data_IF_378252500536
#
_entry.id   IF_378252500536
#
_cell.length_a   1.000
_cell.length_b   1.000
_cell.length_c   1.000
_cell.angle_alpha   90.00
_cell.angle_beta   90.00
_cell.angle_gamma   90.00
#
_symmetry.space_group_name_H-M   'P 1'
#
loop_
_entity.id
_entity.type
_entity.pdbx_description
1 polymer ?
#
# COMPACT_ATOMS: atom_id res chain seq x y z
N UNK A 1 -44.90 26.88 2.66
CA UNK A 1 -43.40 27.66 1.95
C UNK A 1 -42.45 27.51 2.62
N UNK A 2 -41.46 26.74 2.60
CA UNK A 2 -40.25 26.58 4.00
C UNK A 2 -38.91 26.27 2.27
N UNK A 3 -38.41 27.31 2.29
CA UNK A 3 -36.94 27.43 1.40
C UNK A 3 -35.61 26.62 1.99
N UNK A 4 -35.25 25.11 0.92
CA UNK A 4 -34.19 24.51 0.78
C UNK A 4 -33.15 25.40 1.06
N UNK A 5 -32.10 25.54 1.86
CA UNK A 5 -30.56 25.69 1.22
C UNK A 5 -29.60 25.09 2.72
N UNK A 6 -29.64 24.02 3.20
CA UNK A 6 -28.35 23.28 3.69
C UNK A 6 -27.38 22.60 2.46
N UNK A 7 -26.75 23.56 2.37
CA UNK A 7 -25.53 23.62 0.82
C UNK A 7 -24.87 22.71 1.52
N UNK A 8 -24.59 21.54 0.41
CA UNK A 8 -23.63 20.42 0.15
C UNK A 8 -22.47 21.50 -0.30
N UNK A 9 -21.60 22.00 0.94
CA UNK A 9 -20.10 22.20 0.90
C UNK A 9 -19.07 21.19 -0.07
N UNK A 10 -18.77 21.70 -1.27
CA UNK A 10 -18.22 21.03 -2.29
C UNK A 10 -16.64 21.29 -1.77
N UNK A 11 -15.50 20.55 -1.25
CA UNK A 11 -14.03 21.26 -0.88
C UNK A 11 -13.87 21.74 -2.40
N UNK A 12 -13.51 23.09 -1.99
CA UNK A 12 -12.87 23.98 -2.62
C UNK A 12 -11.56 24.02 -2.52
N UNK A 13 -10.64 24.75 -3.79
CA UNK A 13 -9.34 24.58 -3.50
C UNK A 13 -8.56 25.43 -2.46
N UNK A 14 -9.25 26.34 -1.33
CA UNK A 14 -9.13 26.73 -0.56
C UNK A 14 -9.52 25.82 0.84
N UNK A 15 -9.79 24.63 0.62
CA UNK A 15 -10.84 23.72 1.81
C UNK A 15 -8.82 22.72 1.80
N UNK A 16 -8.79 22.38 0.45
CA UNK A 16 -7.39 21.71 0.40
C UNK A 16 -6.04 22.63 0.67
N UNK A 17 -6.08 23.88 0.83
CA UNK A 17 -5.48 24.70 1.05
C UNK A 17 -5.12 24.18 2.98
N UNK A 18 -5.83 24.16 3.28
CA UNK A 18 -5.97 23.63 4.98
C UNK A 18 -6.06 22.43 5.48
N UNK A 19 -5.81 21.42 4.73
CA UNK A 19 -5.25 20.29 4.99
C UNK A 19 -3.68 20.44 5.46
N UNK A 20 -3.64 19.69 7.04
CA UNK A 20 -2.28 20.02 7.38
C UNK A 20 -1.42 19.21 7.03
N UNK A 21 -0.69 19.48 5.73
CA UNK A 21 0.43 18.53 4.92
C UNK A 21 1.39 19.42 5.78
N UNK A 22 2.10 18.77 6.55
CA UNK A 22 3.44 18.93 7.93
C UNK A 22 4.70 18.44 7.20
N UNK A 23 5.02 19.50 6.17
CA UNK A 23 5.86 20.12 5.67
C UNK A 23 6.02 21.10 4.51
N UNK A 24 6.02 21.98 4.82
CA UNK A 24 6.43 23.33 3.48
C UNK A 24 6.05 23.14 2.15
N UNK A 25 5.31 22.38 1.57
CA UNK A 25 5.13 22.17 0.61
C UNK A 25 3.69 23.01 -0.01
N UNK A 26 3.50 23.89 0.77
CA UNK A 26 2.43 24.78 -0.27
C UNK A 26 2.65 26.45 -0.43
N UNK A 27 3.92 26.59 -0.99
CA UNK A 27 4.69 27.81 -1.42
C UNK A 27 5.06 27.61 -2.87
N UNK A 28 4.87 26.83 -3.75
CA UNK A 28 5.29 27.03 -4.77
C UNK A 28 3.81 26.25 -5.80
N UNK A 29 2.80 26.51 -6.24
CA UNK A 29 2.07 26.15 -6.84
C UNK A 29 1.14 27.61 -8.13
N UNK A 30 2.07 28.21 -7.73
CA UNK A 30 1.78 29.52 -8.19
C UNK A 30 2.76 30.55 -8.93
N UNK A 31 3.76 29.66 -9.18
CA UNK A 31 4.96 30.50 -9.44
C UNK A 31 6.02 29.36 -10.59
N UNK A 32 6.27 30.19 -12.15
CA UNK A 32 6.53 28.95 -12.72
C UNK A 32 8.14 29.06 -13.41
N UNK A 33 8.45 27.71 -12.05
CA UNK A 33 9.92 27.04 -11.94
C UNK A 33 9.78 26.16 -10.38
N UNK A 34 8.90 25.20 -11.02
CA UNK A 34 8.79 24.17 -9.84
C UNK A 34 10.29 23.10 -10.15
N UNK A 35 10.97 23.70 -9.53
CA UNK A 35 12.81 22.63 -9.01
C UNK A 35 11.89 21.48 -8.21
N UNK A 36 11.69 20.25 -9.11
CA UNK A 36 11.31 18.63 -8.89
C UNK A 36 11.30 18.63 -7.70
N UNK A 37 10.14 19.41 -6.97
CA UNK A 37 9.75 18.10 -5.19
C UNK A 37 9.81 16.73 -6.06
N UNK A 38 10.57 15.74 -5.88
CA UNK A 38 10.03 14.46 -6.48
C UNK A 38 9.93 14.09 -5.54
N UNK A 39 8.15 13.63 -5.73
CA UNK A 39 7.10 13.05 -4.77
C UNK A 39 7.90 11.57 -4.81
N UNK A 40 7.86 10.65 -4.23
CA UNK A 40 8.64 9.24 -4.37
C UNK A 40 7.87 8.17 -4.24
N UNK A 41 6.53 8.02 -3.47
CA UNK A 41 5.70 7.81 -3.54
C UNK A 41 4.21 8.32 -3.05
N UNK A 42 3.23 7.73 -3.52
CA UNK A 42 1.98 8.42 -2.72
C UNK A 42 1.24 6.50 -2.24
N UNK A 43 0.75 7.09 -0.79
CA UNK A 43 0.27 5.77 0.14
C UNK A 43 -0.70 6.30 0.60
N UNK A 44 -1.81 5.50 0.19
CA UNK A 44 -3.63 5.37 0.40
C UNK A 44 -3.44 4.54 1.19
N UNK A 45 -3.84 4.78 2.86
CA UNK A 45 -4.49 3.94 3.80
C UNK A 45 -5.90 3.68 3.94
N UNK A 46 -6.44 3.38 4.41
CA UNK A 46 -7.93 2.76 4.54
C UNK A 46 -8.51 3.58 6.21
N UNK A 47 -7.79 2.97 7.01
CA UNK A 47 -7.68 3.47 8.35
C UNK A 47 -7.85 4.95 8.82
N UNK A 48 -8.15 5.53 9.73
CA UNK A 48 -7.83 7.19 10.11
C UNK A 48 -6.76 6.42 11.35
N UNK A 49 -6.86 5.25 12.10
CA UNK A 49 -5.93 5.16 13.27
C UNK A 49 -4.05 4.60 12.61
N UNK A 50 -4.15 4.28 11.32
CA UNK A 50 -3.19 3.81 10.71
C UNK A 50 -2.59 5.30 10.26
N UNK A 51 -3.34 5.92 9.54
CA UNK A 51 -2.91 7.37 9.10
C UNK A 51 -2.55 7.86 10.45
N UNK A 52 -3.21 8.08 11.63
CA UNK A 52 -2.45 8.62 12.83
C UNK A 52 -1.31 8.15 13.73
N UNK A 53 -1.41 6.80 13.27
CA UNK A 53 0.06 6.09 13.97
C UNK A 53 1.12 6.59 12.69
N UNK A 54 1.26 6.91 11.46
CA UNK A 54 2.11 7.42 10.56
C UNK A 54 2.41 8.58 10.67
N UNK A 55 1.26 9.64 11.18
CA UNK A 55 1.38 11.11 11.54
C UNK A 55 2.55 11.17 12.54
N UNK A 56 2.00 9.98 13.85
CA UNK A 56 2.81 10.10 15.18
C UNK A 56 3.93 10.17 14.49
N UNK A 57 4.37 8.90 14.26
CA UNK A 57 6.12 8.85 13.94
C UNK A 57 6.79 9.40 12.76
N UNK A 58 5.75 10.95 12.41
CA UNK A 58 6.20 11.72 11.28
C UNK A 58 6.68 10.81 9.48
N UNK A 59 6.18 9.95 9.52
CA UNK A 59 6.21 9.05 8.43
C UNK A 59 7.33 9.63 7.12
N UNK A 60 6.16 10.94 7.22
CA UNK A 60 6.64 11.61 5.46
C UNK A 60 8.10 12.42 5.74
N UNK A 61 8.46 12.18 7.18
CA UNK A 61 10.38 12.80 7.64
C UNK A 61 11.07 11.45 7.20
N UNK A 62 10.76 10.65 8.26
CA UNK A 62 11.34 9.34 8.77
C UNK A 62 11.35 8.38 7.55
N UNK A 63 11.00 8.24 6.66
CA UNK A 63 10.79 7.37 5.54
C UNK A 63 12.05 7.73 4.65
N UNK A 64 12.69 6.31 4.58
CA UNK A 64 14.17 6.05 4.24
C UNK A 64 14.06 6.06 2.50
N UNK A 65 12.79 5.86 2.07
CA UNK A 65 12.26 6.25 0.33
C UNK A 65 12.13 7.93 -0.07
N UNK A 66 12.29 8.87 0.77
CA UNK A 66 11.99 9.98 0.82
C UNK A 66 10.56 10.68 0.63
N UNK A 67 10.16 12.12 -0.12
CA UNK A 67 9.44 12.85 0.35
C UNK A 67 7.97 12.14 -0.06
N UNK A 68 6.72 11.97 0.59
CA UNK A 68 5.83 10.75 -0.61
C UNK A 68 4.44 11.97 0.67
N UNK A 69 3.37 10.89 -0.20
CA UNK A 69 1.82 11.94 0.03
C UNK A 69 1.18 10.69 0.55
N UNK A 70 0.55 10.98 2.00
CA UNK A 70 -0.24 9.64 2.44
C UNK A 70 -1.51 10.43 2.13
N UNK A 71 -2.78 9.32 2.10
CA UNK A 71 -4.11 10.24 1.56
C UNK A 71 -4.74 8.49 2.70
N UNK A 72 -5.81 9.47 3.22
CA UNK A 72 -7.08 8.40 4.13
C UNK A 72 -8.38 8.79 3.63
N UNK A 73 -9.23 7.95 3.24
CA UNK A 73 -10.49 8.08 3.12
C UNK A 73 -11.52 7.80 4.68
N UNK A 74 -10.83 7.56 5.73
CA UNK A 74 -11.36 6.98 7.01
C UNK A 74 -12.06 5.91 6.67
N UNK A 75 -12.30 4.93 5.55
CA UNK A 75 -13.01 3.78 5.52
C UNK A 75 -13.54 3.90 3.73
N UNK A 76 -14.80 3.70 3.53
CA UNK A 76 -14.85 3.78 1.71
C UNK A 76 -14.65 5.29 1.71
N UNK A 77 -14.20 5.28 0.75
CA UNK A 77 -13.64 6.70 0.17
C UNK A 77 -15.20 7.33 -0.30
N UNK A 78 -15.16 8.75 -0.31
CA UNK A 78 -16.08 9.59 -0.94
C UNK A 78 -15.16 10.14 -2.10
N UNK A 79 -16.31 10.98 -2.78
CA UNK A 79 -16.03 11.51 -4.02
C UNK A 79 -14.74 12.47 -4.34
N UNK A 80 -14.68 13.40 -3.32
CA UNK A 80 -13.70 14.35 -3.11
C UNK A 80 -12.09 13.60 -3.18
N UNK A 81 -12.16 12.46 -2.40
CA UNK A 81 -10.95 11.60 -1.72
C UNK A 81 -10.66 11.30 -3.08
N UNK A 82 -11.71 10.74 -4.15
CA UNK A 82 -11.49 9.81 -5.12
C UNK A 82 -10.57 10.80 -6.47
N UNK A 83 -11.46 11.71 -6.60
CA UNK A 83 -10.80 12.88 -7.37
C UNK A 83 -9.54 13.11 -7.16
N UNK A 84 -9.20 13.45 -5.91
CA UNK A 84 -7.64 13.86 -5.51
C UNK A 84 -6.80 13.07 -5.90
N UNK A 85 -7.19 11.69 -5.67
CA UNK A 85 -6.18 10.39 -5.47
C UNK A 85 -6.00 10.25 -7.70
N UNK A 86 -7.91 10.76 -8.03
CA UNK A 86 -7.30 10.91 -9.68
C UNK A 86 -6.54 11.64 -9.95
N UNK A 87 -6.53 12.88 -9.76
CA UNK A 87 -6.07 14.15 -10.15
C UNK A 87 -4.29 14.09 -9.69
N UNK A 88 -4.30 13.29 -8.72
CA UNK A 88 -2.45 13.18 -8.41
C UNK A 88 -1.95 11.95 -9.10
N UNK A 89 -2.58 11.14 -9.42
CA UNK A 89 -2.20 10.36 -10.90
C UNK A 89 -2.25 10.73 -12.04
N UNK A 90 -2.80 11.72 -12.59
CA UNK A 90 -2.47 12.10 -13.56
C UNK A 90 -1.56 13.40 -13.77
N UNK A 91 -1.08 14.15 -12.62
CA UNK A 91 0.18 15.31 -12.61
C UNK A 91 1.39 14.60 -11.88
N UNK A 92 1.43 13.56 -11.15
CA UNK A 92 2.80 12.75 -10.49
C UNK A 92 2.92 12.13 -12.14
N UNK A 93 4.49 12.08 -12.20
CA UNK A 93 5.15 11.24 -12.74
C UNK A 93 4.83 9.67 -13.32
N UNK A 94 4.94 9.01 -14.09
CA UNK A 94 4.02 7.56 -14.03
C UNK A 94 5.22 6.88 -13.06
N UNK A 95 6.13 6.78 -13.38
CA UNK A 95 7.40 6.21 -12.64
C UNK A 95 7.25 6.09 -11.10
N UNK A 96 6.64 7.19 -10.62
CA UNK A 96 5.84 7.19 -8.94
C UNK A 96 5.39 6.23 -8.68
N UNK A 97 5.08 5.22 -7.95
CA UNK A 97 4.11 4.32 -7.67
C UNK A 97 2.97 4.79 -6.59
N UNK A 98 1.68 4.50 -6.93
CA UNK A 98 0.31 4.66 -6.30
C UNK A 98 0.23 3.30 -5.58
N UNK A 99 0.22 3.48 -3.81
CA UNK A 99 0.54 2.36 -3.17
C UNK A 99 -0.81 2.47 -2.24
N UNK A 100 -1.90 1.16 -2.35
CA UNK A 100 -2.67 0.93 -1.51
C UNK A 100 -2.32 0.01 -0.38
N UNK A 101 -2.98 0.38 1.21
CA UNK A 101 -2.70 -0.27 2.32
C UNK A 101 -4.12 -0.38 2.59
N UNK A 102 -4.69 -1.72 2.67
CA UNK A 102 -5.85 -2.15 3.85
C UNK A 102 -5.60 -3.10 4.48
N UNK A 103 -7.07 -3.29 5.03
CA UNK A 103 -6.93 -4.45 5.94
C UNK A 103 -7.36 -5.70 5.30
N UNK A 104 -6.26 -6.78 5.57
CA UNK A 104 -6.62 -7.84 5.05
C UNK A 104 -8.04 -8.78 5.12
N UNK A 105 -8.86 -8.32 4.55
CA UNK A 105 -10.47 -8.76 5.04
C UNK A 105 -11.18 -8.56 3.50
N UNK A 106 -12.40 -9.06 3.15
CA UNK A 106 -13.17 -8.76 2.42
C UNK A 106 -13.66 -7.69 1.75
N UNK A 107 -13.86 -6.48 3.16
CA UNK A 107 -14.07 -5.16 3.32
C UNK A 107 -13.08 -3.81 2.89
N UNK A 108 -11.90 -4.32 3.44
CA UNK A 108 -10.61 -3.52 2.80
C UNK A 108 -10.45 -3.47 1.40
N UNK A 109 -10.56 -4.82 0.53
CA UNK A 109 -10.26 -5.24 -0.57
C UNK A 109 -11.44 -4.49 -1.63
N UNK A 110 -12.61 -4.19 -0.97
CA UNK A 110 -13.75 -3.74 -1.43
C UNK A 110 -13.12 -2.08 -1.51
N UNK A 111 -12.77 -1.61 -0.23
CA UNK A 111 -11.91 -0.33 -0.76
C UNK A 111 -11.55 0.34 -0.85
N UNK A 112 -10.21 -0.77 -1.32
CA UNK A 112 -9.05 -0.57 -2.28
C UNK A 112 -9.39 -0.97 -3.92
N UNK A 113 -9.97 -1.66 -3.86
CA UNK A 113 -10.99 -1.86 -5.76
C UNK A 113 -11.88 -0.35 -5.98
N UNK A 114 -12.70 0.19 -4.76
CA UNK A 114 -13.57 1.17 -5.50
C UNK A 114 -12.19 2.22 -5.78
N UNK A 115 -11.33 3.03 -5.16
CA UNK A 115 -10.11 3.26 -5.27
C UNK A 115 -9.67 3.51 -6.79
N UNK A 116 -9.03 2.26 -6.71
CA UNK A 116 -8.42 1.02 -8.27
C UNK A 116 -9.90 1.45 -9.61
N UNK A 117 -10.52 0.65 -9.64
CA UNK A 117 -11.74 0.71 -10.44
C UNK A 117 -12.76 1.25 -10.67
N UNK A 118 -13.34 2.28 -9.24
CA UNK A 118 -14.43 2.77 -9.15
C UNK A 118 -15.59 2.22 -8.29
N UNK A 119 -16.56 2.92 -7.92
CA UNK A 119 -17.83 2.31 -7.63
C UNK A 119 -18.70 1.23 -8.40
N UNK A 120 -19.23 0.16 -8.15
CA UNK A 120 -19.86 -0.68 -8.63
C UNK A 120 -21.42 -0.13 -9.27
N UNK A 121 -21.69 0.68 -8.28
CA UNK A 121 -22.68 1.52 -7.88
C UNK A 121 -23.35 2.68 -8.96
N UNK A 122 -22.23 3.37 -10.18
CA UNK A 122 -21.88 4.17 -10.64
C UNK A 122 -21.27 4.25 -11.79
N UNK A 123 -21.82 4.00 -13.23
CA UNK A 123 -21.33 2.95 -14.48
C UNK A 123 -20.45 4.60 -14.77
N UNK A 124 -20.61 5.72 -14.74
CA UNK A 124 -20.38 7.01 -15.24
C UNK A 124 -18.93 7.65 -14.20
N UNK A 125 -19.05 7.39 -12.91
CA UNK A 125 -17.83 7.59 -12.14
C UNK A 125 -16.75 6.35 -12.40
N UNK A 126 -16.50 5.40 -13.12
CA UNK A 126 -15.73 4.82 -13.47
C UNK A 126 -14.50 4.83 -14.28
N UNK A 127 -15.19 5.79 -14.68
CA UNK A 127 -13.83 6.36 -16.07
C UNK A 127 -13.64 8.22 -15.50
N UNK A 128 -13.64 8.41 -14.52
CA UNK A 128 -13.15 9.67 -13.73
C UNK A 128 -12.95 9.53 -12.89
N UNK A 129 -13.16 8.96 -11.56
CA UNK A 129 -12.97 9.00 -10.30
C UNK A 129 -11.94 7.60 -9.82
N UNK A 130 -11.44 6.83 -10.88
CA UNK A 130 -10.58 5.73 -10.93
C UNK A 130 -9.09 5.83 -10.61
N UNK A 131 -8.23 4.89 -10.37
CA UNK A 131 -6.57 5.58 -10.07
C UNK A 131 -6.43 4.13 -10.62
N UNK A 132 -6.39 3.53 -12.11
CA UNK A 132 -5.76 2.38 -12.41
C UNK A 132 -4.50 2.31 -11.92
N UNK A 133 -3.54 3.01 -11.56
CA UNK A 133 -1.99 3.08 -11.11
C UNK A 133 -1.95 2.42 -10.08
N UNK A 134 -2.82 2.64 -8.60
CA UNK A 134 -3.31 1.48 -7.58
C UNK A 134 -2.81 0.56 -7.78
N UNK A 135 -1.78 -0.09 -6.47
CA UNK A 135 -0.99 -1.32 -6.16
C UNK A 135 -1.46 -1.24 -5.08
N UNK A 136 -1.58 -2.64 -4.42
CA UNK A 136 -1.99 -3.23 -3.33
C UNK A 136 -0.94 -3.91 -2.56
N UNK A 137 -0.19 -3.05 -1.59
CA UNK A 137 1.13 -3.52 -0.96
C UNK A 137 0.57 -4.70 0.09
N UNK A 138 -0.39 -4.20 0.83
CA UNK A 138 -0.72 -5.21 1.94
C UNK A 138 -1.98 -4.94 3.07
N UNK A 139 -2.03 -5.44 4.14
CA UNK A 139 -1.02 -6.69 4.68
C UNK A 139 -1.42 -7.54 3.88
N UNK A 140 -1.22 -8.42 2.79
CA UNK A 140 -1.57 -9.68 2.61
C UNK A 140 -1.99 -11.01 2.74
N UNK A 141 -2.64 -11.66 2.63
CA UNK A 141 -2.93 -12.87 3.62
C UNK A 141 -1.83 -14.06 3.60
N UNK A 142 -0.64 -13.86 2.77
CA UNK A 142 0.37 -14.72 1.87
C UNK A 142 1.17 -14.55 3.61
N UNK A 143 1.20 -13.14 4.07
CA UNK A 143 2.42 -12.53 4.71
C UNK A 143 2.18 -12.66 6.46
N UNK A 144 0.89 -13.35 6.36
CA UNK A 144 0.21 -13.36 8.21
C UNK A 144 1.61 -14.04 9.14
N UNK A 145 1.53 -15.08 8.44
CA UNK A 145 2.61 -16.39 9.14
C UNK A 145 4.32 -15.33 8.92
N UNK A 146 4.84 -15.14 7.62
CA UNK A 146 6.02 -14.74 7.54
C UNK A 146 6.18 -13.44 8.67
N UNK A 147 5.48 -12.74 8.64
CA UNK A 147 5.57 -11.59 9.85
C UNK A 147 5.26 -11.83 10.80
N UNK A 148 4.93 -13.27 11.45
CA UNK A 148 5.08 -13.86 12.99
C UNK A 148 3.68 -12.93 13.84
N UNK A 149 2.49 -12.87 12.74
CA UNK A 149 1.98 -11.76 13.30
C UNK A 149 1.22 -13.48 14.50
N UNK A 150 0.75 -13.23 15.71
CA UNK A 150 0.04 -13.61 16.74
C UNK A 150 -1.24 -14.64 15.96
N UNK A 151 -1.72 -15.72 16.18
CA UNK A 151 -2.72 -16.22 15.69
C UNK A 151 -3.68 -15.94 16.15
N UNK A 152 -3.78 -15.23 17.67
CA UNK A 152 -5.41 -14.91 18.13
C UNK A 152 -5.79 -13.40 17.39
N UNK A 153 -4.75 -13.03 16.72
CA UNK A 153 -4.89 -11.84 15.43
C UNK A 153 -6.13 -12.50 14.44
N UNK A 154 -5.84 -13.47 13.88
CA UNK A 154 -6.36 -13.81 12.82
C UNK A 154 -7.77 -14.31 13.39
N UNK A 155 -8.97 -13.77 12.74
CA UNK A 155 -10.50 -14.02 12.65
C UNK A 155 -10.80 -15.02 11.21
N UNK A 156 -11.82 -16.09 11.56
CA UNK A 156 -12.46 -16.69 10.66
C UNK A 156 -13.32 -15.98 9.80
N UNK A 157 -13.38 -16.38 8.00
CA UNK A 157 -13.98 -15.55 7.17
C UNK A 157 -15.72 -16.11 7.29
N UNK A 158 -17.04 -15.39 7.73
CA UNK A 158 -18.00 -15.84 7.33
C UNK A 158 -18.62 -15.99 6.41
N UNK A 159 -20.00 -17.14 6.05
CA UNK A 159 -20.10 -17.31 4.81
C UNK A 159 -21.08 -16.30 4.43
N UNK A 160 -21.09 -15.21 5.05
CA UNK A 160 -21.46 -13.63 3.80
C UNK A 160 -20.64 -13.37 3.20
N UNK A 161 -19.07 -12.89 4.15
CA UNK A 161 -18.00 -12.80 3.36
C UNK A 161 -17.35 -13.59 2.65
N UNK A 162 -17.62 -15.35 2.57
CA UNK A 162 -16.99 -15.34 1.47
C UNK A 162 -18.07 -15.48 0.12
N UNK A 163 -19.57 -15.17 0.71
CA UNK A 163 -20.23 -14.74 -0.67
C UNK A 163 -19.61 -13.52 -1.82
N UNK A 164 -19.02 -12.45 -0.61
CA UNK A 164 -18.83 -11.00 -0.98
C UNK A 164 -17.23 -11.49 -2.24
N UNK A 165 -16.52 -12.28 -1.12
CA UNK A 165 -15.32 -12.62 -2.21
C UNK A 165 -15.85 -13.08 -3.48
N UNK A 166 -16.52 -13.96 -3.75
CA UNK A 166 -16.93 -14.77 -5.21
C UNK A 166 -17.48 -13.59 -5.72
N UNK A 167 -18.02 -12.33 -5.49
CA UNK A 167 -18.68 -11.60 -6.12
C UNK A 167 -17.37 -10.81 -6.81
N UNK A 168 -16.58 -10.23 -6.18
CA UNK A 168 -15.39 -9.09 -6.40
C UNK A 168 -14.52 -10.41 -7.31
N UNK A 169 -14.53 -11.85 -7.29
CA UNK A 169 -13.98 -12.52 -8.06
C UNK A 169 -13.91 -12.60 -9.21
N UNK A 170 -15.37 -12.72 -9.15
CA UNK A 170 -16.82 -12.84 -10.93
C UNK A 170 -16.20 -11.15 -11.20
N UNK A 171 -16.93 -10.11 -10.75
CA UNK A 171 -15.92 -8.80 -10.98
C UNK A 171 -14.85 -8.60 -11.87
N UNK A 172 -13.60 -8.89 -10.80
CA UNK A 172 -12.58 -9.12 -11.54
C UNK A 172 -12.23 -9.76 -13.04
N UNK A 173 -13.06 -10.65 -12.95
CA UNK A 173 -13.00 -11.92 -14.01
C UNK A 173 -13.72 -10.84 -15.54
N UNK A 174 -14.48 -10.62 -15.30
CA UNK A 174 -15.33 -9.13 -16.36
C UNK A 174 -14.60 -8.54 -16.71
N UNK A 175 -13.26 -7.72 -16.02
CA UNK A 175 -11.56 -6.82 -16.78
C UNK A 175 -11.24 -7.63 -17.23
N UNK A 176 -10.84 -6.54 -18.45
CA UNK A 176 -9.81 -6.91 -19.55
C UNK A 176 -8.53 -7.62 -18.66
N UNK A 177 -8.31 -8.58 -18.81
CA UNK A 177 -6.99 -9.56 -18.52
C UNK A 177 -5.66 -8.65 -18.19
N UNK A 178 -5.66 -7.60 -19.18
CA UNK A 178 -4.43 -6.25 -19.91
C UNK A 178 -4.34 -5.78 -19.00
N UNK A 179 -5.87 -5.81 -17.70
CA UNK A 179 -5.83 -5.20 -16.95
C UNK A 179 -4.57 -4.58 -15.55
N UNK A 180 -3.90 -3.82 -15.53
CA UNK A 180 -2.61 -4.21 -14.42
C UNK A 180 -2.86 -4.40 -12.81
N UNK A 181 -2.85 -5.59 -12.55
CA UNK A 181 -2.89 -5.85 -10.99
C UNK A 181 -4.22 -7.01 -10.65
N UNK A 182 -4.83 -7.48 -11.75
CA UNK A 182 -5.75 -7.55 -11.69
C UNK A 182 -5.73 -9.61 -11.26
N UNK A 183 -4.56 -10.06 -11.77
CA UNK A 183 -4.02 -11.35 -11.42
C UNK A 183 -4.08 -11.88 -10.11
N UNK A 184 -3.33 -10.62 -9.56
CA UNK A 184 -2.30 -10.44 -8.20
C UNK A 184 -4.16 -10.20 -6.97
N UNK A 185 -4.61 -9.47 -7.31
CA UNK A 185 -6.02 -8.96 -6.64
C UNK A 185 -6.99 -10.58 -6.83
N UNK A 186 -6.98 -11.23 -7.38
CA UNK A 186 -7.88 -12.15 -7.72
C UNK A 186 -7.14 -13.50 -6.65
N UNK A 187 -6.00 -13.50 -6.87
CA UNK A 187 -5.37 -14.58 -6.08
C UNK A 187 -5.13 -14.16 -4.44
N UNK A 188 -4.77 -12.53 -4.03
CA UNK A 188 -5.00 -12.32 -2.91
C UNK A 188 -6.93 -13.23 -2.46
N UNK A 189 -7.65 -12.62 -2.78
CA UNK A 189 -9.26 -12.81 -2.91
C UNK A 189 -9.50 -14.34 -2.42
N UNK A 190 -8.62 -15.43 -3.34
CA UNK A 190 -8.42 -16.91 -3.50
C UNK A 190 -7.70 -17.23 -1.51
N UNK A 191 -6.48 -16.70 -1.67
CA UNK A 191 -5.67 -17.21 -0.85
C UNK A 191 -6.54 -17.25 0.61
N UNK A 192 -7.16 -16.12 0.94
CA UNK A 192 -7.89 -15.32 1.94
C UNK A 192 -8.92 -16.39 2.05
N UNK A 193 -9.87 -16.85 1.19
CA UNK A 193 -10.64 -17.36 1.06
C UNK A 193 -9.82 -19.21 1.31
N UNK A 194 -9.26 -19.68 1.06
CA UNK A 194 -8.56 -20.89 1.05
C UNK A 194 -7.83 -20.97 2.41
N UNK A 195 -6.95 -20.07 2.89
CA UNK A 195 -6.49 -19.97 4.48
C UNK A 195 -8.02 -19.85 5.43
N UNK A 196 -9.06 -19.23 4.99
CA UNK A 196 -10.10 -19.24 6.11
C UNK A 196 -10.00 -17.98 7.06
N UNK A 197 -8.99 -16.98 6.78
CA UNK A 197 -8.23 -16.31 7.24
C UNK A 197 -8.69 -14.57 6.94
N UNK A 198 -8.85 -13.56 7.91
CA UNK A 198 -8.76 -12.02 7.42
C UNK A 198 -8.08 -12.02 9.01
N UNK A 199 -7.91 -10.53 9.15
CA UNK A 199 -7.12 -9.63 10.24
C UNK A 199 -7.09 -8.08 9.87
N UNK A 200 -7.24 -7.39 10.87
CA UNK A 200 -6.30 -6.17 10.58
C UNK A 200 -5.49 -5.19 10.51
N UNK A 201 -4.53 -4.44 9.74
CA UNK A 201 -3.53 -3.85 9.88
C UNK A 201 -3.08 -3.77 11.09
N UNK A 202 -3.63 -3.33 12.40
CA UNK A 202 -3.22 -2.97 13.88
C UNK A 202 -3.07 -4.42 14.40
N UNK A 203 -2.91 -6.18 13.43
CA UNK A 203 -2.20 -7.14 13.79
C UNK A 203 -1.10 -7.17 13.64
N UNK A 204 -0.10 -6.09 12.96
CA UNK A 204 1.19 -6.00 12.95
C UNK A 204 1.27 -5.54 13.76
N UNK A 205 1.38 -4.33 14.88
CA UNK A 205 1.36 -4.36 16.15
C UNK A 205 1.91 -5.18 17.07
N UNK A 206 0.97 -6.69 17.13
CA UNK A 206 1.57 -7.75 17.64
C UNK A 206 2.61 -8.46 17.60
N UNK A 207 3.11 -8.67 16.30
CA UNK A 207 3.99 -9.03 15.69
C UNK A 207 5.81 -9.47 16.45
N UNK A 208 6.34 -9.90 16.93
CA UNK A 208 7.49 -9.67 17.49
C UNK A 208 8.63 -8.64 16.73
N UNK A 209 8.87 -7.94 17.76
CA UNK A 209 9.96 -7.44 17.22
C UNK A 209 11.66 -7.88 17.63
N UNK A 210 12.50 -7.77 16.51
CA UNK A 210 14.03 -8.91 17.24
C UNK A 210 14.70 -8.15 18.35
N UNK A 211 14.02 -7.56 18.93
CA UNK A 211 14.82 -7.11 20.49
C UNK A 211 14.07 -7.21 21.51
N UNK A 212 12.48 -7.86 21.20
CA UNK A 212 11.82 -7.94 22.65
C UNK A 212 10.90 -5.94 23.10
N UNK A 213 12.16 -5.55 22.54
CA UNK A 213 11.22 -3.83 23.08
C UNK A 213 9.97 -3.50 22.47
N UNK A 214 9.04 -2.92 23.55
CA UNK A 214 8.10 -2.77 23.10
C UNK A 214 8.33 -1.04 22.13
N UNK A 215 8.31 -1.91 20.89
CA UNK A 215 7.79 -0.99 19.99
C UNK A 215 6.69 0.20 19.88
N UNK A 216 6.90 1.53 19.07
CA UNK A 216 5.68 2.34 18.98
C UNK A 216 5.17 1.59 17.84
N UNK A 217 3.49 1.24 18.10
CA UNK A 217 2.61 0.64 16.91
C UNK A 217 3.38 1.08 15.19
N UNK A 218 3.17 2.78 15.09
CA UNK A 218 3.63 3.06 14.35
C UNK A 218 5.13 2.89 13.65
N UNK A 219 6.13 2.73 14.47
CA UNK A 219 7.25 2.64 13.84
C UNK A 219 7.29 1.12 13.38
N UNK A 220 6.65 0.03 13.87
CA UNK A 220 6.04 -1.62 13.51
C UNK A 220 6.19 -1.17 11.86
N UNK A 221 4.72 -0.19 12.14
CA UNK A 221 4.25 -0.10 10.65
C UNK A 221 4.99 0.44 9.74
N UNK A 222 5.78 1.58 10.00
CA UNK A 222 6.61 2.13 8.98
C UNK A 222 7.92 1.67 8.55
N UNK A 223 8.14 0.79 9.57
CA UNK A 223 9.55 -0.10 9.16
C UNK A 223 8.91 -1.46 7.92
N UNK A 224 7.66 -1.91 8.08
CA UNK A 224 6.57 -2.59 7.14
C UNK A 224 6.99 -2.13 6.06
N UNK A 225 6.60 -0.79 5.53
CA UNK A 225 6.07 0.05 4.32
C UNK A 225 7.42 0.27 3.97
N UNK A 226 8.35 0.73 4.82
CA UNK A 226 9.94 1.07 3.92
C UNK A 226 10.58 -0.15 3.99
N UNK A 227 10.48 -1.40 4.25
CA UNK A 227 11.02 -2.75 3.93
C UNK A 227 10.00 -3.14 2.40
N UNK A 228 8.75 -3.37 2.44
CA UNK A 228 7.84 -3.27 1.10
C UNK A 228 8.14 -2.27 -0.25
N UNK A 229 8.33 -1.00 0.67
CA UNK A 229 8.94 -0.43 -0.99
C UNK A 229 10.41 -0.47 -1.39
N UNK A 230 11.25 -0.88 -0.15
CA UNK A 230 12.41 -1.31 -0.64
C UNK A 230 12.72 -2.38 -1.29
N UNK A 231 11.91 -3.56 -1.31
CA UNK A 231 11.85 -4.56 -2.16
C UNK A 231 10.83 -4.08 -3.80
N UNK A 232 9.97 -3.31 -3.72
CA UNK A 232 9.16 -2.96 -4.82
C UNK A 232 9.82 -2.17 -5.56
N UNK A 233 11.13 -1.29 -5.23
CA UNK A 233 11.77 -0.45 -6.00
C UNK A 233 13.24 -1.15 -6.91
N UNK A 234 13.78 -2.28 -5.89
CA UNK A 234 14.57 -3.06 -6.55
C UNK A 234 13.56 -3.99 -7.24
N UNK A 235 12.82 -4.50 -7.70
CA UNK A 235 11.87 -5.13 -8.47
C UNK A 235 11.95 -4.63 -9.76
N UNK A 236 11.36 -3.31 -9.68
CA UNK A 236 11.24 -2.38 -10.80
C UNK A 236 12.58 -2.16 -11.32
N UNK A 237 13.49 -1.57 -10.61
CA UNK A 237 15.09 -1.65 -10.89
C UNK A 237 15.98 -2.99 -12.05
N UNK A 238 15.13 -4.02 -11.40
CA UNK A 238 15.61 -5.11 -12.49
C UNK A 238 14.90 -5.23 -13.81
N UNK A 239 13.48 -4.73 -13.58
CA UNK A 239 12.84 -5.05 -14.71
C UNK A 239 13.22 -3.68 -15.63
N UNK A 240 13.67 -2.42 -15.40
CA UNK A 240 14.22 -1.59 -15.81
C UNK A 240 15.77 -2.36 -16.64
N UNK A 241 16.74 -2.88 -16.23
CA UNK A 241 17.88 -2.85 -15.98
C UNK A 241 17.79 -4.24 -17.51
N UNK A 242 16.79 -5.44 -17.01
CA UNK A 242 16.88 -6.39 -17.90
C UNK A 242 16.03 -6.18 -19.34
N UNK A 243 16.06 -5.32 -19.68
CA UNK A 243 15.34 -4.82 -20.99
C UNK A 243 14.25 -6.21 -21.33
N UNK A 244 13.34 -5.27 -22.46
CA UNK A 244 11.99 -6.04 -22.43
C UNK A 244 12.22 -7.57 -23.49
N UNK A 245 12.94 -8.23 -23.23
CA UNK A 245 13.03 -10.05 -24.32
C UNK A 245 13.16 -10.76 -22.94
N UNK A 246 12.62 -10.71 -21.79
CA UNK A 246 12.52 -12.23 -21.07
C UNK A 246 11.82 -11.75 -19.89
N UNK A 247 10.45 -12.06 -20.55
CA UNK A 247 9.18 -12.04 -19.49
C UNK A 247 8.83 -13.19 -19.08
N UNK A 248 9.19 -14.09 -19.88
CA UNK A 248 9.14 -15.71 -19.06
C UNK A 248 10.31 -16.24 -18.02
N UNK A 249 11.45 -15.66 -18.07
CA UNK A 249 12.38 -16.22 -17.16
C UNK A 249 11.91 -15.13 -15.79
N UNK A 250 11.95 -13.85 -15.84
CA UNK A 250 11.34 -12.68 -14.93
C UNK A 250 10.03 -13.52 -13.91
N UNK A 251 9.03 -13.56 -14.71
CA UNK A 251 7.79 -14.34 -14.36
C UNK A 251 8.28 -15.54 -13.46
N UNK A 252 8.59 -16.51 -14.20
CA UNK A 252 9.25 -18.21 -13.78
C UNK A 252 9.98 -17.73 -12.09
N UNK A 253 10.96 -16.44 -12.46
CA UNK A 253 11.41 -16.00 -11.15
C UNK A 253 10.37 -15.09 -9.99
N UNK A 254 9.63 -14.47 -10.41
CA UNK A 254 8.80 -13.94 -9.40
C UNK A 254 7.75 -15.10 -9.00
N UNK A 255 7.63 -15.89 -9.54
CA UNK A 255 6.62 -17.29 -9.40
C UNK A 255 7.52 -17.93 -8.37
N UNK A 256 8.83 -18.20 -8.50
CA UNK A 256 9.79 -18.93 -8.35
C UNK A 256 9.91 -18.01 -6.61
N UNK A 257 10.44 -17.11 -6.24
CA UNK A 257 10.53 -15.88 -5.19
C UNK A 257 8.69 -16.21 -4.33
N UNK A 258 8.22 -16.14 -4.87
CA UNK A 258 6.98 -15.99 -4.49
C UNK A 258 6.46 -17.78 -3.58
N UNK A 259 6.55 -18.39 -4.52
CA UNK A 259 6.65 -19.81 -4.10
C UNK A 259 7.85 -20.41 -3.46
N UNK A 260 9.24 -19.63 -2.91
CA UNK A 260 10.24 -19.81 -2.31
C UNK A 260 9.79 -19.51 -1.04
N UNK A 261 9.06 -18.48 -0.41
CA UNK A 261 8.17 -18.40 0.54
C UNK A 261 6.86 -18.77 0.90
N UNK A 262 6.49 -19.63 -0.24
CA UNK A 262 5.67 -20.74 0.53
C UNK A 262 5.80 -21.99 0.39
N UNK A 263 6.62 -22.66 0.31
CA UNK A 263 7.66 -24.08 -0.28
C UNK A 263 8.56 -24.00 1.33
N UNK A 264 8.96 -22.95 2.12
CA UNK A 264 10.02 -22.94 2.87
C UNK A 264 9.58 -22.95 4.13
N UNK A 265 8.80 -24.14 4.77
CA UNK A 265 8.34 -23.83 6.07
C UNK A 265 9.29 -24.36 6.77
N UNK A 266 10.22 -25.21 6.53
CA UNK A 266 10.94 -25.64 7.56
C UNK A 266 13.13 -25.33 7.35
N UNK A 267 12.93 -24.15 7.13
CA UNK A 267 14.57 -23.41 6.79
C UNK A 267 14.74 -22.20 8.08
N UNK A 268 15.29 -22.10 9.08
CA UNK A 268 15.63 -20.94 9.70
C UNK A 268 16.18 -20.22 9.59
N UNK A 269 16.59 -20.16 7.90
CA UNK A 269 17.66 -18.98 7.86
C UNK A 269 16.53 -17.49 6.89
N UNK A 270 15.38 -17.57 6.68
CA UNK A 270 14.81 -16.46 6.47
C UNK A 270 15.01 -15.41 7.42
N UNK A 271 14.53 -15.68 8.17
CA UNK A 271 14.56 -15.17 9.51
C UNK A 271 15.69 -14.11 9.69
N UNK A 272 16.81 -14.72 9.49
CA UNK A 272 18.29 -14.54 9.56
C UNK A 272 18.16 -13.20 8.70
N UNK A 273 18.03 -13.36 7.43
CA UNK A 273 18.34 -12.53 6.28
C UNK A 273 17.21 -11.38 6.47
N UNK A 274 16.05 -11.10 7.73
CA UNK A 274 15.61 -10.30 7.40
C UNK A 274 16.28 -9.22 8.70
N UNK A 275 16.64 -9.73 9.34
CA UNK A 275 17.34 -9.47 10.80
C UNK A 275 18.93 -8.73 10.41
N UNK A 276 19.85 -9.37 9.31
CA UNK A 276 20.97 -8.90 8.89
C UNK A 276 20.98 -7.37 7.72
N UNK A 277 19.58 -6.67 7.77
CA UNK A 277 19.37 -5.85 6.65
C UNK A 277 19.58 -4.54 7.70
N UNK A 278 19.55 -4.89 8.94
CA UNK A 278 19.36 -3.52 10.06
C UNK A 278 21.10 -3.24 11.34
N UNK A 279 22.01 -4.74 10.18
CA UNK A 279 22.90 -3.92 11.66
C UNK A 279 24.23 -3.72 10.59
N UNK A 280 24.65 -2.90 9.37
CA UNK A 280 25.55 -2.23 9.30
C UNK A 280 25.83 -0.88 9.17
N UNK A 281 25.96 -0.08 9.96
CA UNK A 281 26.62 0.70 10.99
C UNK A 281 27.85 0.28 11.66
N UNK A 282 29.06 0.59 11.22
CA UNK A 282 30.31 0.13 12.20
C UNK A 282 31.74 -0.08 11.19
N UNK A 283 32.15 1.01 10.74
CA UNK A 283 33.68 1.25 11.53
C UNK A 283 35.02 0.09 10.57
N UNK A 284 35.40 0.52 9.46
CA UNK A 284 36.81 -0.05 9.79
C UNK A 284 38.09 1.20 9.41
N UNK A 285 38.37 1.52 10.22
CA UNK A 285 39.40 2.52 10.37
C UNK A 285 40.55 1.58 9.73
N UNK A 286 41.42 1.78 8.45
CA UNK A 286 42.70 1.30 8.19
C UNK A 286 43.53 2.00 8.01
N UNK A 287 44.63 1.99 9.10
CA UNK A 287 45.95 2.53 9.23
C UNK A 287 46.55 2.55 7.93
N UNK A 288 47.36 3.33 7.71
CA UNK A 288 48.35 3.56 6.66
C UNK A 288 49.46 2.96 7.54
N UNK A 289 50.47 2.14 7.55
CA UNK A 289 51.95 1.89 7.18
C UNK A 289 52.21 0.41 6.44
N UNK A 290 52.93 1.62 5.34
CA UNK A 290 53.84 0.75 4.44
C UNK A 290 54.76 1.63 3.26
#
# INVERSE_FOLDING_TARGET
MGSDTSACHIPTCEDISQLDVVGNTFVLLSQSNLSKSQVSFVLVVEKETVFSALREIQFSRSSVHGHNIILTGKGYPDIATRDLLNHLANVIPENVPFIGLVDSDPHGLRIFLTYKFGSENMQQEKLQMACPRLKLMGLRNAEFDLLCIPPNQALSITKKEKTICKKMIQRLDLMDRSAFGVKELKDEIKQMVTYDRKFEIEALYSAPTPNGETVFSGQVLGEYIDSKLTIWLKQQAILDEAGFEDMSSILSYCEHFENYTSNSATDSTLVDNFLVLSNSQDEDDFILEQ
#
